data_IF_556479825039
#
_entry.id   IF_556479825039
#
_cell.length_a   1.000
_cell.length_b   1.000
_cell.length_c   1.000
_cell.angle_alpha   90.00
_cell.angle_beta   90.00
_cell.angle_gamma   90.00
#
_symmetry.space_group_name_H-M   'P 1'
#
loop_
_entity.id
_entity.type
_entity.pdbx_description
1 polymer ?
#
# COMPACT_ATOMS: atom_id res chain seq x y z
N UNK A 1 -17.16 8.12 15.69
CA UNK A 1 -17.66 8.10 14.16
C UNK A 1 -17.15 8.19 13.29
N UNK A 2 -16.59 8.00 12.51
CA UNK A 2 -16.05 8.56 11.07
C UNK A 2 -16.99 9.49 10.51
N UNK A 3 -16.32 10.80 9.78
CA UNK A 3 -17.00 11.30 9.52
C UNK A 3 -17.19 11.00 8.27
N UNK A 4 -17.09 9.78 7.30
CA UNK A 4 -17.53 8.93 6.12
C UNK A 4 -18.14 8.12 6.48
N UNK A 5 -18.51 7.74 7.90
CA UNK A 5 -19.42 6.57 8.36
C UNK A 5 -18.57 5.20 8.14
N UNK A 6 -17.55 5.09 7.02
CA UNK A 6 -17.03 3.72 7.38
C UNK A 6 -15.44 3.92 8.32
N UNK A 7 -14.67 2.65 8.75
CA UNK A 7 -13.55 3.00 8.83
C UNK A 7 -12.36 2.73 7.75
N UNK A 8 -12.88 1.59 6.94
CA UNK A 8 -11.85 1.19 6.29
C UNK A 8 -12.28 1.31 4.58
N UNK A 9 -11.41 2.35 3.38
CA UNK A 9 -12.12 2.66 2.13
C UNK A 9 -11.04 2.18 1.33
N UNK A 10 -9.89 1.83 1.55
CA UNK A 10 -8.48 1.22 0.74
C UNK A 10 -7.98 0.21 1.54
N UNK A 11 -7.57 -1.35 1.05
CA UNK A 11 -7.46 -2.39 1.70
C UNK A 11 -7.17 -2.68 0.53
N UNK A 12 -5.64 -3.75 0.72
CA UNK A 12 -4.72 -4.97 0.60
C UNK A 12 -4.63 -6.14 0.76
N UNK A 13 -4.79 -7.10 0.30
CA UNK A 13 -4.68 -8.51 0.73
C UNK A 13 -3.16 -9.45 -0.05
N UNK A 14 -2.53 -10.33 0.90
CA UNK A 14 -1.91 -11.16 0.30
C UNK A 14 -2.03 -12.06 0.25
N UNK A 15 -1.92 -12.43 -1.02
CA UNK A 15 -2.35 -13.90 -1.57
C UNK A 15 -1.38 -14.86 -1.74
N UNK A 16 -1.56 -16.38 -1.33
CA UNK A 16 -0.18 -17.02 -1.68
C UNK A 16 -1.26 -18.45 -2.60
N UNK A 17 -1.08 -18.79 -3.30
CA UNK A 17 -1.45 -20.24 -3.90
C UNK A 17 -0.50 -21.44 -3.34
N UNK A 18 -1.03 -22.15 -3.50
CA UNK A 18 -0.44 -23.26 -2.94
C UNK A 18 0.00 -24.00 -4.04
N UNK A 19 0.93 -25.62 -4.07
CA UNK A 19 0.78 -26.31 -4.67
C UNK A 19 -0.30 -27.44 -5.16
N UNK A 20 -1.00 -27.17 -4.17
CA UNK A 20 -2.91 -27.85 -4.81
C UNK A 20 -3.61 -27.10 -5.63
N UNK A 21 -2.71 -25.66 -6.00
CA UNK A 21 -3.90 -24.72 -6.39
C UNK A 21 -4.40 -23.95 -5.85
N UNK A 22 -4.84 -24.27 -4.43
CA UNK A 22 -5.60 -23.58 -3.57
C UNK A 22 -5.17 -22.02 -3.42
N UNK A 23 -5.78 -21.35 -2.87
CA UNK A 23 -5.36 -19.65 -2.48
C UNK A 23 -5.74 -19.36 -0.57
N UNK A 24 -4.83 -18.74 -0.25
CA UNK A 24 -4.59 -18.46 0.81
C UNK A 24 -4.23 -17.05 1.44
N UNK A 25 -5.67 -16.67 2.18
CA UNK A 25 -4.61 -15.02 2.88
C UNK A 25 -3.30 -15.19 3.48
N UNK A 26 -2.42 -14.68 3.11
CA UNK A 26 -1.36 -14.37 3.79
C UNK A 26 -0.85 -13.25 5.28
N UNK A 27 -2.02 -12.12 4.69
CA UNK A 27 -1.93 -11.64 6.24
C UNK A 27 -2.82 -10.20 5.15
N UNK A 28 -3.30 -9.38 5.72
CA UNK A 28 -4.63 -8.27 5.86
C UNK A 28 -3.54 -6.76 5.72
N UNK A 29 -4.18 -6.09 5.02
CA UNK A 29 -3.42 -4.58 4.79
C UNK A 29 -4.46 -3.74 4.96
N UNK A 30 -4.41 -2.84 5.85
CA UNK A 30 -5.52 -1.98 6.61
C UNK A 30 -5.21 -0.68 7.05
N UNK A 31 -3.75 -0.41 7.06
CA UNK A 31 -3.36 0.60 7.57
C UNK A 31 -3.55 1.85 6.13
N UNK A 32 -2.05 1.41 5.65
CA UNK A 32 -1.73 1.87 4.32
C UNK A 32 -1.13 1.72 3.53
N UNK A 33 -2.18 0.47 2.71
CA UNK A 33 -1.14 -0.34 2.07
C UNK A 33 -0.80 0.31 0.95
N UNK A 34 0.55 -0.19 0.77
CA UNK A 34 1.57 -0.05 -0.72
C UNK A 34 1.34 -1.07 -1.98
N UNK A 35 1.45 -0.42 -3.03
CA UNK A 35 1.77 -1.68 -4.25
C UNK A 35 1.10 -1.09 -5.61
N UNK A 36 -0.06 -0.58 -4.78
CA UNK A 36 -1.10 0.18 -5.78
C UNK A 36 -0.73 1.09 -7.50
N UNK A 37 0.05 2.10 -6.83
CA UNK A 37 1.03 2.65 -7.62
C UNK A 37 1.91 1.77 -8.75
N UNK A 38 2.63 0.85 -8.44
CA UNK A 38 3.43 0.16 -9.03
C UNK A 38 2.35 -0.91 -9.83
N UNK A 39 1.65 -1.67 -9.37
CA UNK A 39 0.86 -2.17 -10.54
C UNK A 39 0.03 -1.79 -11.69
N UNK A 40 -0.16 -0.43 -11.34
CA UNK A 40 -0.59 0.54 -12.48
C UNK A 40 0.80 0.99 -13.39
N UNK A 41 1.57 1.26 -12.48
CA UNK A 41 2.72 1.47 -13.54
C UNK A 41 3.29 -0.02 -14.06
N UNK A 42 3.39 -1.07 -13.68
CA UNK A 42 3.67 -1.99 -14.50
C UNK A 42 2.77 -2.38 -15.51
N UNK A 43 1.26 -2.09 -15.37
CA UNK A 43 0.39 -2.04 -16.07
C UNK A 43 1.12 -1.35 -17.68
N UNK A 44 1.45 0.04 -17.58
CA UNK A 44 1.77 1.20 -18.25
C UNK A 44 2.82 0.46 -19.01
N UNK A 45 4.04 -0.33 -18.22
CA UNK A 45 5.06 -0.45 -18.80
C UNK A 45 4.56 -1.47 -20.10
N UNK A 46 4.38 -2.55 -18.89
CA UNK A 46 3.91 -4.04 -20.05
C UNK A 46 2.71 -3.81 -21.15
N UNK A 47 2.20 -2.95 -20.94
CA UNK A 47 1.18 -2.65 -22.18
C UNK A 47 2.12 -1.89 -23.43
N UNK A 48 3.13 -1.23 -22.80
CA UNK A 48 3.96 -0.18 -23.97
C UNK A 48 4.50 -1.25 -24.63
N UNK A 49 5.65 -1.88 -23.92
CA UNK A 49 6.92 -2.97 -24.22
C UNK A 49 5.69 -4.39 -25.01
N UNK A 50 5.06 -4.33 -24.75
CA UNK A 50 3.65 -5.86 -25.00
C UNK A 50 2.60 -5.57 -25.85
N UNK A 51 2.85 -5.07 -26.71
CA UNK A 51 1.52 -4.07 -27.16
C UNK A 51 0.92 -5.01 -27.94
N UNK A 52 1.41 -5.88 -28.97
CA UNK A 52 0.83 -6.92 -29.84
C UNK A 52 0.32 -8.30 -29.06
N UNK A 53 0.82 -8.72 -27.96
CA UNK A 53 0.58 -9.30 -27.00
C UNK A 53 -0.84 -8.92 -25.99
N UNK A 54 -0.78 -8.03 -25.94
CA UNK A 54 -1.92 -7.13 -24.90
C UNK A 54 -2.51 -7.04 -25.49
N UNK A 55 -2.87 -6.56 -26.97
CA UNK A 55 -3.80 -6.00 -27.85
C UNK A 55 -4.54 -7.08 -27.94
N UNK A 56 -3.91 -9.05 -28.25
CA UNK A 56 -5.19 -9.92 -28.10
C UNK A 56 -5.31 -10.84 -27.30
N UNK A 57 -5.18 -10.05 -26.09
CA UNK A 57 -5.47 -10.40 -24.90
C UNK A 57 -6.61 -9.48 -24.40
N UNK A 58 -7.76 -9.79 -23.80
CA UNK A 58 -9.01 -9.29 -23.61
C UNK A 58 -8.18 -9.08 -21.30
N UNK A 59 -7.53 -8.51 -21.91
CA UNK A 59 -6.84 -8.10 -19.81
C UNK A 59 -7.91 -6.68 -19.61
N UNK A 60 -8.21 -7.01 -18.54
CA UNK A 60 -9.08 -5.91 -17.38
C UNK A 60 -8.24 -5.05 -17.35
N UNK A 61 -8.59 -3.59 -17.72
CA UNK A 61 -7.93 -2.75 -17.54
C UNK A 61 -8.12 -2.03 -15.78
N UNK A 62 -7.48 -1.53 -15.54
CA UNK A 62 -7.31 -1.08 -13.73
C UNK A 62 -8.25 0.61 -13.43
N UNK A 63 -7.91 1.11 -14.73
CA UNK A 63 -8.57 2.48 -14.68
C UNK A 63 -9.73 2.44 -14.14
N UNK A 64 -10.50 1.85 -14.74
CA UNK A 64 -12.46 1.85 -14.00
C UNK A 64 -12.47 1.90 -12.61
N UNK A 65 -11.14 0.65 -11.73
CA UNK A 65 -11.35 0.91 -10.24
C UNK A 65 -10.86 2.01 -9.81
N UNK A 66 -9.57 2.47 -10.37
CA UNK A 66 -9.16 3.87 -9.69
C UNK A 66 -9.72 5.15 -9.68
N UNK A 67 -10.78 5.31 -11.30
CA UNK A 67 -11.86 5.82 -11.37
C UNK A 67 -12.85 5.79 -9.86
N UNK A 68 -13.56 4.73 -9.97
CA UNK A 68 -14.47 4.39 -9.00
C UNK A 68 -13.98 5.16 -7.69
N UNK A 69 -12.72 4.72 -7.53
CA UNK A 69 -12.06 4.82 -6.12
C UNK A 69 -11.91 6.98 -6.37
N UNK A 70 -11.39 7.12 -7.17
CA UNK A 70 -11.49 8.54 -7.07
C UNK A 70 -13.00 9.22 -6.94
N UNK A 71 -13.84 9.03 -7.83
CA UNK A 71 -15.45 9.60 -7.58
C UNK A 71 -15.77 9.34 -6.05
N UNK A 72 -15.67 8.23 -5.40
CA UNK A 72 -15.70 8.24 -4.08
C UNK A 72 -14.63 8.60 -2.92
N UNK A 73 -13.77 9.12 -2.99
CA UNK A 73 -13.08 9.92 -2.33
C UNK A 73 -14.19 11.54 -2.49
N UNK A 74 -14.18 12.14 -3.47
CA UNK A 74 -14.71 13.46 -3.99
C UNK A 74 -15.99 13.12 -3.69
N UNK A 75 -16.60 11.64 -3.46
CA UNK A 75 -17.78 12.11 -2.91
C UNK A 75 -18.35 12.07 -1.12
N UNK A 76 -17.18 11.46 -0.77
CA UNK A 76 -17.04 11.86 0.39
C UNK A 76 -17.09 13.73 1.02
N UNK A 77 -16.42 14.21 0.65
CA UNK A 77 -16.07 15.48 0.93
C UNK A 77 -17.47 16.59 0.94
N UNK A 78 -17.58 16.50 2.05
CA UNK A 78 -18.96 17.34 2.46
C UNK A 78 -19.08 18.86 2.42
N UNK A 79 -18.19 19.52 1.91
CA UNK A 79 -18.53 20.84 1.75
C UNK A 79 -17.68 21.02 -0.05
N UNK A 80 -18.32 22.03 -0.44
CA UNK A 80 -18.71 22.52 -1.76
C UNK A 80 -17.08 22.62 -1.70
N UNK A 81 -16.48 23.45 -0.65
CA UNK A 81 -14.55 24.15 -1.20
C UNK A 81 -13.63 22.93 -0.36
N UNK A 82 -14.31 22.10 0.22
CA UNK A 82 -13.45 21.18 0.54
C UNK A 82 -12.44 20.56 -0.64
N UNK A 83 -11.04 19.61 -0.51
CA UNK A 83 -10.46 19.23 -1.38
C UNK A 83 -10.05 17.66 -0.95
N UNK A 84 -9.82 17.04 -1.27
CA UNK A 84 -9.19 15.87 -1.42
C UNK A 84 -7.61 15.64 -2.11
N UNK A 85 -6.65 15.27 -0.67
CA UNK A 85 -5.45 14.95 -1.51
C UNK A 85 -5.01 13.78 -0.22
N UNK A 86 -3.85 13.38 -0.69
CA UNK A 86 -2.73 12.26 -0.52
C UNK A 86 -1.91 13.02 0.18
N UNK A 87 -1.84 12.26 1.41
CA UNK A 87 -0.75 12.49 2.60
C UNK A 87 0.40 11.39 1.91
N UNK A 88 1.43 12.04 1.93
CA UNK A 88 2.75 11.71 2.07
C UNK A 88 4.05 11.71 3.19
N UNK A 89 4.66 10.60 3.46
CA UNK A 89 6.14 10.93 4.41
C UNK A 89 6.73 11.93 3.88
N UNK A 90 6.73 12.02 2.34
CA UNK A 90 8.11 12.51 1.56
C UNK A 90 9.08 11.73 0.78
N UNK A 91 9.77 12.78 -0.08
CA UNK A 91 10.73 11.75 -0.86
C UNK A 91 11.52 10.90 -0.22
N UNK A 92 12.45 10.59 1.25
CA UNK A 92 13.06 9.63 1.45
C UNK A 92 11.97 8.88 2.23
N UNK A 93 10.95 8.01 1.70
CA UNK A 93 10.15 7.08 1.70
C UNK A 93 10.62 6.42 0.65
N UNK A 94 10.43 4.72 0.92
CA UNK A 94 10.92 3.78 -0.13
C UNK A 94 9.83 3.42 -1.12
N UNK A 95 8.49 3.81 -1.00
CA UNK A 95 7.18 4.17 -1.63
C UNK A 95 6.72 5.39 -2.45
N UNK A 96 7.59 6.45 -1.78
CA UNK A 96 7.39 7.55 -2.20
C UNK A 96 6.60 7.59 -4.19
N UNK A 97 7.73 6.94 -5.09
CA UNK A 97 7.38 7.07 -5.98
C UNK A 97 5.78 6.54 -6.40
N UNK A 98 5.71 6.10 -5.88
CA UNK A 98 3.82 5.40 -6.09
C UNK A 98 3.24 6.59 -5.78
N UNK A 99 3.06 7.03 -4.37
CA UNK A 99 2.21 7.91 -4.19
C UNK A 99 2.34 9.12 -5.27
N UNK A 100 3.19 9.77 -5.82
CA UNK A 100 3.23 10.73 -6.66
C UNK A 100 2.57 10.06 -8.06
N UNK A 101 3.12 8.79 -8.26
CA UNK A 101 2.42 8.30 -9.47
C UNK A 101 0.95 8.38 -9.31
N UNK A 102 0.33 7.76 -8.15
CA UNK A 102 -0.85 7.88 -8.06
C UNK A 102 -1.53 9.33 -8.22
N UNK A 103 -1.11 10.09 -7.06
CA UNK A 103 -1.65 11.47 -7.13
C UNK A 103 -1.23 12.46 -8.77
N UNK A 104 -0.89 11.81 -9.35
CA UNK A 104 -0.82 12.59 -10.72
C UNK A 104 -2.09 11.77 -11.71
N UNK A 105 -1.96 10.81 -11.44
CA UNK A 105 -2.64 9.66 -12.22
C UNK A 105 -4.20 9.88 -11.79
N UNK A 106 -4.41 9.95 -10.29
CA UNK A 106 -6.20 10.60 -10.13
C UNK A 106 -6.23 12.19 -10.53
N UNK A 107 -5.21 12.98 -11.00
CA UNK A 107 -5.47 13.96 -10.32
C UNK A 107 -5.78 15.02 -8.88
N UNK A 108 -4.66 14.05 -8.08
CA UNK A 108 -5.41 14.23 -6.59
C UNK A 108 -3.89 15.68 -6.21
N UNK A 109 -3.56 16.13 -4.64
CA UNK A 109 -3.01 16.68 -4.10
C UNK A 109 -2.10 16.17 -3.66
N UNK A 110 -0.60 15.72 -4.04
CA UNK A 110 0.02 15.23 -3.14
C UNK A 110 0.95 16.34 -1.85
N UNK A 111 0.47 16.08 -1.11
CA UNK A 111 0.79 16.78 0.21
C UNK A 111 1.86 15.71 1.26
N UNK A 112 2.66 16.54 1.77
CA UNK A 112 3.44 16.32 2.99
C UNK A 112 3.32 16.72 4.39
N UNK A 113 3.31 16.28 5.51
CA UNK A 113 2.82 17.01 6.97
C UNK A 113 2.82 18.23 6.87
N UNK A 114 3.64 19.17 6.61
CA UNK A 114 4.07 20.45 7.02
C UNK A 114 3.40 21.22 5.68
N UNK A 115 2.45 20.47 4.75
CA UNK A 115 2.10 21.30 3.38
C UNK A 115 0.59 21.76 4.75
N UNK A 116 0.45 21.00 5.29
CA UNK A 116 -1.16 20.76 6.38
C UNK A 116 -0.76 21.30 7.41
N UNK A 117 -1.99 22.24 8.18
CA UNK A 117 -2.43 23.23 9.32
C UNK A 117 -3.42 22.75 9.71
N UNK A 118 -3.66 22.79 10.92
CA UNK A 118 -4.93 23.12 12.07
C UNK A 118 -5.08 23.97 11.88
N UNK A 119 -6.32 25.44 11.39
CA UNK A 119 -6.71 26.24 11.84
C UNK A 119 -8.23 26.21 12.11
N UNK A 120 -9.01 26.82 13.54
CA UNK A 120 -10.70 26.68 13.14
C UNK A 120 -11.15 25.35 13.48
N UNK A 121 -10.52 24.32 13.97
CA UNK A 121 -10.56 23.02 13.78
C UNK A 121 -10.50 22.11 12.52
N UNK A 122 -10.42 23.09 11.60
CA UNK A 122 -10.24 22.70 10.09
C UNK A 122 -8.65 22.14 9.77
N UNK A 123 -9.23 20.93 8.78
CA UNK A 123 -7.21 21.02 8.25
C UNK A 123 -7.63 21.61 7.00
N UNK A 124 -6.57 22.52 6.89
CA UNK A 124 -6.15 23.40 6.22
C UNK A 124 -5.07 22.70 5.05
N UNK A 125 -4.85 23.03 4.00
CA UNK A 125 -3.18 22.96 3.07
C UNK A 125 -2.87 24.74 2.38
N UNK A 126 -1.37 24.99 2.82
CA UNK A 126 -1.02 25.72 2.56
C UNK A 126 -0.64 25.99 1.26
N UNK A 127 -1.19 27.21 0.41
CA UNK A 127 -1.29 27.67 -1.08
C UNK A 127 -0.95 29.08 -1.24
N UNK A 128 -0.20 29.60 -2.62
CA UNK A 128 0.05 30.81 -2.96
C UNK A 128 -0.69 31.53 -2.52
N UNK A 129 -2.51 31.35 -2.81
CA UNK A 129 -3.47 32.06 -2.30
C UNK A 129 -4.10 32.29 -1.24
N UNK A 130 -3.16 31.57 -0.37
CA UNK A 130 -3.66 31.57 1.47
C UNK A 130 -4.66 30.28 1.77
N UNK A 131 -4.94 29.91 2.75
CA UNK A 131 -5.48 28.49 3.14
C UNK A 131 -6.43 28.11 2.89
N UNK A 132 -6.27 26.51 2.75
CA UNK A 132 -7.78 26.24 1.78
C UNK A 132 -8.12 24.83 2.56
N UNK A 133 -9.18 24.79 2.86
CA UNK A 133 -10.02 23.47 3.31
C UNK A 133 -9.63 22.02 3.09
N UNK A 134 -8.93 20.91 3.69
CA UNK A 134 -9.08 19.57 3.22
C UNK A 134 -10.24 19.09 4.00
N UNK A 135 -11.08 18.27 3.15
CA UNK A 135 -12.08 17.66 3.59
C UNK A 135 -11.81 15.67 3.42
N UNK A 136 -11.08 15.38 2.77
CA UNK A 136 -10.20 13.61 2.69
C UNK A 136 -9.19 14.00 2.56
N UNK A 137 -8.50 12.80 3.35
CA UNK A 137 -6.81 12.80 3.23
C UNK A 137 -6.92 11.14 2.83
N UNK A 138 -6.14 10.95 2.00
CA UNK A 138 -5.91 9.67 1.79
C UNK A 138 -4.29 8.99 2.53
N UNK A 139 -4.09 8.87 3.87
CA UNK A 139 -2.92 8.65 4.26
C UNK A 139 -2.25 7.30 3.67
N UNK A 140 -1.01 8.03 3.61
CA UNK A 140 -0.16 6.86 3.12
C UNK A 140 1.29 6.68 4.21
N UNK A 141 1.05 6.84 5.39
CA UNK A 141 1.96 6.64 6.36
C UNK A 141 1.23 6.09 7.62
N UNK A 142 1.90 5.70 8.30
CA UNK A 142 1.58 4.59 9.48
C UNK A 142 0.66 5.49 10.73
N UNK A 143 -0.28 4.93 11.42
CA UNK A 143 -1.32 6.07 12.10
C UNK A 143 -0.53 6.76 13.29
N UNK A 144 0.48 6.03 14.20
CA UNK A 144 1.00 6.45 14.92
C UNK A 144 1.98 7.99 14.57
N UNK A 145 2.12 8.01 13.38
CA UNK A 145 3.01 9.05 12.62
C UNK A 145 2.06 10.57 12.53
N UNK A 146 0.80 10.24 12.27
CA UNK A 146 -0.25 11.32 11.92
C UNK A 146 -0.16 12.42 12.67
N UNK A 147 0.03 12.63 13.86
CA UNK A 147 -0.16 13.95 14.99
C UNK A 147 0.86 13.73 16.07
N UNK A 148 1.65 14.55 15.62
CA UNK A 148 2.47 14.56 17.30
C UNK A 148 2.29 14.88 18.31
N UNK A 149 1.38 15.71 18.45
CA UNK A 149 0.55 15.94 19.56
C UNK A 149 -0.07 14.93 20.32
N UNK A 150 -0.92 14.34 19.86
CA UNK A 150 -1.62 13.49 20.21
C UNK A 150 -1.00 11.79 20.50
N UNK A 151 0.15 11.71 19.04
CA UNK A 151 0.11 10.42 19.13
C UNK A 151 1.62 10.14 19.16
N UNK A 152 2.75 10.29 18.22
CA UNK A 152 3.76 9.97 18.55
C UNK A 152 4.77 11.51 18.36
N UNK A 153 5.23 11.71 19.50
CA UNK A 153 5.74 13.53 19.45
C UNK A 153 7.08 13.74 19.01
N UNK A 154 7.66 12.27 18.41
CA UNK A 154 9.24 12.64 17.83
C UNK A 154 8.54 12.51 16.02
N UNK A 155 7.38 12.31 16.42
CA UNK A 155 6.92 12.05 14.43
C UNK A 155 7.33 13.94 13.61
N UNK A 156 7.99 13.51 12.65
CA UNK A 156 8.39 15.13 11.83
C UNK A 156 7.62 14.95 10.64
N UNK A 157 6.76 14.15 10.15
CA UNK A 157 5.99 13.55 9.02
C UNK A 157 4.43 13.72 9.01
N UNK A 158 4.05 13.91 10.60
CA UNK A 158 2.37 14.22 11.03
C UNK A 158 2.41 16.07 11.03
N UNK A 159 0.92 16.12 11.04
CA UNK A 159 0.19 17.17 10.78
C UNK A 159 -0.23 17.58 12.54
N UNK A 160 0.43 18.62 13.26
CA UNK A 160 0.07 18.81 14.34
C UNK A 160 -1.70 19.42 14.44
N UNK A 161 -2.88 18.85 15.04
CA UNK A 161 -3.73 19.04 15.66
C UNK A 161 -4.79 17.72 14.72
N UNK A 162 -4.46 17.50 13.71
CA UNK A 162 -4.68 16.51 13.04
C UNK A 162 -6.27 14.90 13.87
N UNK A 163 -5.67 14.93 14.63
CA UNK A 163 -6.21 14.20 15.25
C UNK A 163 -7.76 14.89 15.78
N UNK A 164 -7.64 16.00 16.37
CA UNK A 164 -8.40 16.78 16.26
C UNK A 164 -9.40 16.85 15.50
N UNK A 165 -8.94 17.71 14.51
CA UNK A 165 -9.28 17.75 13.42
C UNK A 165 -10.43 16.86 12.77
N UNK A 166 -9.79 15.47 12.82
CA UNK A 166 -10.95 13.95 12.44
C UNK A 166 -11.58 13.70 13.65
N UNK A 167 -11.42 14.33 14.87
CA UNK A 167 -12.85 14.22 16.18
C UNK A 167 -13.13 15.10 15.97
N UNK A 168 -13.82 16.11 15.37
CA UNK A 168 -14.27 16.93 15.39
C UNK A 168 -15.04 16.76 13.99
N UNK A 169 -14.62 16.01 12.87
CA UNK A 169 -15.28 15.49 11.78
C UNK A 169 -15.19 16.35 10.75
N UNK A 170 -14.10 17.56 10.96
CA UNK A 170 -13.84 18.18 9.77
C UNK A 170 -13.07 17.60 8.69
N UNK A 171 -12.24 16.79 8.70
CA UNK A 171 -11.55 15.76 7.73
C UNK A 171 -11.80 14.07 7.76
N UNK A 172 -12.13 13.86 7.02
CA UNK A 172 -12.16 12.14 6.45
C UNK A 172 -10.68 11.60 6.21
N UNK A 173 -10.74 10.78 7.17
CA UNK A 173 -9.25 9.77 6.56
C UNK A 173 -9.10 8.50 6.02
N UNK A 174 -8.34 8.48 4.69
CA UNK A 174 -8.26 6.75 4.40
C UNK A 174 -7.09 6.16 4.29
N UNK A 175 -7.16 5.34 5.15
CA UNK A 175 -7.78 4.59 6.02
C UNK A 175 -8.26 5.31 7.33
N UNK A 176 -8.95 5.16 8.48
CA UNK A 176 -9.02 5.72 9.51
C UNK A 176 -8.06 5.62 10.68
N UNK A 177 -7.62 6.64 11.33
CA UNK A 177 -6.32 6.33 12.66
C UNK A 177 -6.70 4.53 13.26
N UNK A 178 -6.00 4.22 13.56
CA UNK A 178 -5.93 3.10 14.15
C UNK A 178 -6.42 1.58 13.52
N UNK A 179 -6.63 1.61 11.97
CA UNK A 179 -6.91 0.77 11.10
C UNK A 179 -6.10 -0.51 11.43
N UNK A 180 -4.69 0.49 11.54
CA UNK A 180 -3.74 -1.09 11.54
C UNK A 180 -3.48 -1.85 12.49
N UNK A 181 -4.63 -1.59 13.23
CA UNK A 181 -5.20 -2.69 14.32
C UNK A 181 -5.63 -4.04 14.30
N UNK A 182 -6.00 -4.14 12.71
CA UNK A 182 -6.44 -5.18 11.99
C UNK A 182 -5.56 -6.18 11.19
N UNK A 183 -4.10 -6.02 11.36
CA UNK A 183 -3.14 -6.46 10.44
C UNK A 183 -2.59 -6.94 11.73
N UNK A 184 -2.58 -7.04 12.73
CA UNK A 184 -2.45 -7.93 14.21
C UNK A 184 -2.23 -9.42 13.52
N UNK A 185 -0.84 -9.94 13.56
CA UNK A 185 -1.00 -11.60 13.40
C UNK A 185 -1.97 -12.25 14.10
N UNK A 186 -2.31 -12.03 15.50
CA UNK A 186 -2.97 -13.23 16.82
C UNK A 186 -3.90 -13.23 15.97
N UNK A 187 -4.73 -11.98 15.21
CA UNK A 187 -6.27 -12.06 14.62
C UNK A 187 -7.00 -12.89 13.95
N UNK A 188 -5.94 -13.48 12.80
CA UNK A 188 -5.82 -14.44 11.98
C UNK A 188 -6.15 -15.90 12.96
N UNK A 189 -5.97 -16.51 13.81
CA UNK A 189 -6.31 -16.97 14.45
C UNK A 189 -7.87 -17.43 15.17
N UNK A 190 -8.49 -15.80 15.18
CA UNK A 190 -9.52 -15.73 15.17
C UNK A 190 -10.14 -15.63 14.54
N UNK A 191 -9.80 -14.69 13.19
CA UNK A 191 -10.35 -14.55 11.77
C UNK A 191 -11.62 -15.83 11.23
N UNK A 192 -12.27 -16.92 11.38
CA UNK A 192 -13.15 -17.92 10.96
C UNK A 192 -13.61 -17.86 12.04
N UNK A 193 -13.65 -17.55 13.13
CA UNK A 193 -14.62 -17.80 14.31
C UNK A 193 -15.70 -16.15 14.20
N UNK A 194 -14.54 -15.34 14.43
CA UNK A 194 -14.98 -13.80 13.81
C UNK A 194 -16.13 -13.68 12.67
N UNK A 195 -15.89 -14.40 11.83
CA UNK A 195 -16.55 -14.39 10.01
C UNK A 195 -18.36 -15.22 10.60
N UNK A 196 -17.50 -16.37 11.24
CA UNK A 196 -18.74 -17.23 12.22
C UNK A 196 -20.19 -16.02 12.68
N UNK A 197 -19.37 -15.46 13.70
CA UNK A 197 -20.21 -14.62 14.88
C UNK A 197 -20.74 -13.70 14.48
N UNK A 198 -19.88 -12.89 13.20
CA UNK A 198 -20.46 -11.61 12.71
C UNK A 198 -21.36 -11.45 11.22
N UNK A 199 -21.06 -12.48 10.67
CA UNK A 199 -21.77 -12.79 9.31
C UNK A 199 -22.31 -14.28 8.83
N UNK A 200 -22.27 -15.18 10.21
CA UNK A 200 -22.59 -16.68 10.17
C UNK A 200 -22.06 -17.14 9.02
N UNK A 201 -21.40 -17.11 8.51
CA UNK A 201 -20.51 -17.98 7.42
C UNK A 201 -19.12 -18.09 7.81
N UNK A 202 -18.99 -19.09 6.86
CA UNK A 202 -17.46 -19.60 6.89
C UNK A 202 -16.55 -18.83 5.82
N UNK A 203 -15.22 -18.54 6.10
CA UNK A 203 -14.40 -17.40 5.42
C UNK A 203 -14.19 -18.24 4.18
N UNK A 204 -15.02 -17.56 2.82
CA UNK A 204 -14.67 -17.92 1.52
C UNK A 204 -13.38 -18.31 1.19
N UNK A 205 -12.40 -18.00 1.44
CA UNK A 205 -10.96 -17.94 1.14
C UNK A 205 -10.60 -17.77 2.67
N UNK A 206 -9.21 -19.15 3.07
CA UNK A 206 -8.67 -19.27 3.85
C UNK A 206 -7.46 -18.44 4.19
N UNK A 207 -7.23 -18.40 5.51
CA UNK A 207 -6.12 -17.59 6.25
C UNK A 207 -5.06 -18.75 5.89
N UNK A 208 -3.91 -17.96 6.09
CA UNK A 208 -2.87 -19.02 6.52
C UNK A 208 -2.91 -19.80 8.39
N UNK A 209 -3.05 -20.96 8.39
CA UNK A 209 -3.17 -21.45 9.30
C UNK A 209 -2.15 -21.14 11.00
N UNK A 210 -2.87 -20.51 11.95
CA UNK A 210 -2.46 -19.64 12.57
C UNK A 210 -2.86 -19.65 13.99
N UNK A 211 -2.05 -20.02 15.03
CA UNK A 211 -1.84 -20.45 16.50
C UNK A 211 -1.29 -18.92 17.19
N UNK A 212 -2.79 -19.00 18.14
CA UNK A 212 -1.38 -17.62 19.26
C UNK A 212 -1.47 -18.66 20.66
N UNK A 213 -0.11 -18.31 21.04
CA UNK A 213 0.17 -19.41 21.98
C UNK A 213 -0.04 -19.04 23.14
N UNK A 214 -1.23 -17.70 22.98
CA UNK A 214 -1.54 -16.99 24.50
C UNK A 214 -2.58 -18.36 25.33
N UNK A 215 -2.97 -18.81 23.81
CA UNK A 215 -3.97 -20.20 24.50
C UNK A 215 -3.30 -21.45 24.69
N UNK A 216 -3.17 -21.81 25.93
CA UNK A 216 -2.61 -23.55 26.23
C UNK A 216 -2.50 -24.43 25.51
N UNK A 217 -3.63 -24.82 24.64
CA UNK A 217 -3.32 -25.79 23.49
C UNK A 217 -2.85 -25.73 22.24
N UNK A 218 -3.25 -24.35 22.11
CA UNK A 218 -2.39 -23.74 20.65
C UNK A 218 -1.14 -23.34 20.77
N UNK A 219 -0.43 -23.37 21.63
CA UNK A 219 0.70 -23.23 22.62
C UNK A 219 1.71 -24.43 22.24
N UNK A 220 1.10 -25.60 22.82
CA UNK A 220 0.99 -26.85 23.03
C UNK A 220 1.31 -27.25 21.54
N UNK A 221 0.47 -27.24 20.75
CA UNK A 221 0.85 -27.78 19.28
C UNK A 221 1.99 -27.01 18.66
N UNK A 222 2.20 -25.55 18.89
CA UNK A 222 3.08 -24.63 18.25
C UNK A 222 4.18 -25.51 18.45
N UNK A 223 4.85 -25.88 19.87
CA UNK A 223 5.55 -26.26 20.06
C UNK A 223 5.87 -27.28 19.59
N UNK A 224 4.92 -28.46 19.76
CA UNK A 224 5.30 -30.19 19.02
C UNK A 224 5.70 -29.73 17.93
N UNK A 225 4.94 -28.86 17.14
CA UNK A 225 5.27 -28.67 15.20
C UNK A 225 6.45 -27.60 15.11
N UNK A 226 7.52 -27.47 16.12
CA UNK A 226 8.20 -25.73 16.12
C UNK A 226 8.87 -26.01 14.65
N UNK A 227 9.74 -26.94 14.38
CA UNK A 227 10.54 -27.15 12.66
C UNK A 227 9.64 -26.91 11.71
N UNK A 228 7.82 -27.25 11.76
CA UNK A 228 7.51 -26.68 10.68
C UNK A 228 6.68 -25.06 10.70
N UNK A 229 6.46 -24.63 11.72
CA UNK A 229 6.28 -23.23 12.39
C UNK A 229 7.18 -22.26 12.01
N UNK A 230 6.29 -21.31 11.54
CA UNK A 230 6.80 -19.56 11.24
C UNK A 230 6.61 -19.14 12.55
N UNK A 231 7.49 -18.56 13.64
CA UNK A 231 7.01 -17.88 14.57
C UNK A 231 7.20 -16.67 14.90
N UNK A 232 6.87 -16.03 15.06
CA UNK A 232 7.10 -14.56 15.62
C UNK A 232 6.18 -13.96 16.25
N UNK A 233 6.14 -12.22 16.85
CA UNK A 233 5.50 -11.86 17.53
C UNK A 233 4.16 -11.50 17.27
N UNK A 234 2.98 -11.81 18.09
CA UNK A 234 1.82 -12.39 18.14
C UNK A 234 0.89 -10.57 17.93
N UNK A 235 1.49 -9.59 17.98
CA UNK A 235 1.02 -7.92 18.27
C UNK A 235 1.51 -7.24 17.12
N UNK A 236 2.75 -7.85 16.21
CA UNK A 236 3.36 -7.01 14.80
C UNK A 236 2.26 -7.23 13.74
N UNK A 237 2.41 -6.26 13.06
CA UNK A 237 1.31 -5.72 12.01
C UNK A 237 1.93 -5.89 10.96
N UNK A 238 3.62 -6.34 11.14
CA UNK A 238 4.16 -6.87 9.39
C UNK A 238 3.88 -8.28 9.39
N UNK A 239 3.75 -8.90 8.31
CA UNK A 239 3.45 -10.02 7.99
C UNK A 239 4.83 -10.85 8.51
N UNK A 240 4.59 -12.09 8.17
CA UNK A 240 5.88 -13.00 8.70
C UNK A 240 6.57 -13.43 7.78
N UNK A 241 6.54 -12.84 6.38
CA UNK A 241 8.01 -12.70 5.46
C UNK A 241 7.91 -11.16 4.86
N UNK A 242 8.30 -10.38 6.00
CA UNK A 242 8.77 -8.98 5.60
C UNK A 242 9.04 -8.75 6.80
N UNK A 243 9.08 -9.52 8.22
CA UNK A 243 10.00 -9.37 9.29
C UNK A 243 10.91 -10.13 9.51
N UNK A 244 12.67 -9.23 8.88
CA UNK A 244 13.38 -10.44 8.98
C UNK A 244 14.01 -10.74 10.71
N UNK A 245 13.64 -9.84 11.41
CA UNK A 245 14.45 -9.53 12.76
C UNK A 245 13.94 -10.43 13.80
N UNK A 246 12.29 -10.57 13.82
CA UNK A 246 12.00 -11.15 15.03
C UNK A 246 11.11 -12.55 14.75
N UNK A 247 10.64 -13.06 12.83
CA UNK A 247 10.51 -13.74 12.78
C UNK A 247 11.16 -14.97 12.53
N UNK A 248 11.17 -16.32 13.27
CA UNK A 248 12.09 -17.50 12.70
C UNK A 248 11.29 -19.08 12.17
N UNK A 249 11.88 -19.52 10.87
CA UNK A 249 11.22 -20.60 10.74
C UNK A 249 11.70 -21.78 11.76
N UNK A 250 11.38 -22.66 12.39
CA UNK A 250 11.61 -22.99 13.50
C UNK A 250 12.52 -24.76 12.71
N UNK A 251 12.91 -24.81 11.64
CA UNK A 251 13.40 -26.14 11.25
C UNK A 251 14.87 -24.90 10.79
N UNK A 252 14.88 -23.67 10.86
CA UNK A 252 15.82 -22.97 10.21
C UNK A 252 17.21 -22.71 11.69
N UNK A 253 16.65 -23.07 12.84
CA UNK A 253 16.85 -22.39 14.04
C UNK A 253 17.88 -23.54 14.38
N UNK A 254 18.98 -23.08 15.31
CA UNK A 254 19.97 -24.28 15.60
C UNK A 254 19.10 -24.75 17.15
N UNK A 255 20.18 -26.08 17.74
CA UNK A 255 19.31 -26.47 18.90
C UNK A 255 19.35 -25.52 20.24
N UNK A 256 20.26 -24.46 20.34
CA UNK A 256 20.73 -23.86 21.35
C UNK A 256 19.30 -22.72 21.30
N UNK A 257 19.29 -21.77 20.05
CA UNK A 257 18.44 -21.20 19.76
C UNK A 257 16.93 -21.48 19.90
N UNK A 258 16.28 -22.55 19.63
CA UNK A 258 15.08 -23.76 19.73
C UNK A 258 14.96 -23.33 21.21
N UNK A 259 15.77 -24.08 21.65
CA UNK A 259 15.54 -24.25 23.20
C UNK A 259 14.99 -22.93 23.99
N UNK A 260 15.96 -21.77 23.52
CA UNK A 260 15.66 -20.49 23.94
C UNK A 260 14.08 -19.57 23.84
N UNK A 261 13.90 -20.27 22.01
CA UNK A 261 12.94 -19.53 21.74
C UNK A 261 11.37 -20.34 22.43
N UNK A 262 11.71 -21.88 22.74
CA UNK A 262 10.68 -22.41 23.15
C UNK A 262 10.89 -21.92 24.65
N UNK A 263 11.51 -22.01 25.55
CA UNK A 263 11.73 -21.35 26.97
C UNK A 263 10.80 -20.02 27.48
N UNK A 264 11.46 -18.74 25.97
CA UNK A 264 10.60 -17.51 25.99
C UNK A 264 8.85 -17.58 25.58
N UNK A 265 8.43 -19.15 24.74
CA UNK A 265 7.18 -19.09 24.73
C UNK A 265 6.25 -19.83 25.86
N UNK A 266 6.96 -20.51 26.63
CA UNK A 266 6.54 -21.07 27.89
C UNK A 266 6.07 -20.00 28.73
N UNK A 267 7.34 -18.87 28.69
CA UNK A 267 7.29 -17.99 29.95
C UNK A 267 6.14 -16.75 29.36
N UNK A 268 6.01 -16.73 28.40
CA UNK A 268 5.22 -15.32 27.92
C UNK A 268 4.58 -15.29 26.34
N UNK A 269 4.09 -16.98 26.21
CA UNK A 269 3.31 -17.28 25.13
C UNK A 269 2.24 -16.22 24.57
N UNK A 270 1.35 -15.34 25.22
CA UNK A 270 0.53 -14.34 24.71
C UNK A 270 1.49 -13.47 24.20
N UNK A 271 2.89 -13.27 24.18
CA UNK A 271 3.20 -12.27 22.50
C UNK A 271 3.85 -13.47 21.44
N UNK A 272 3.59 -14.19 21.23
CA UNK A 272 3.98 -15.06 19.92
C UNK A 272 2.96 -15.62 19.54
N UNK A 273 3.40 -16.04 18.50
CA UNK A 273 2.22 -16.42 17.58
C UNK A 273 2.79 -17.61 16.36
N UNK A 274 2.44 -18.47 16.29
CA UNK A 274 2.93 -19.79 15.42
C UNK A 274 2.18 -19.83 14.13
N UNK A 275 2.52 -19.89 12.96
CA UNK A 275 1.99 -19.80 11.28
C UNK A 275 2.82 -21.02 10.69
N UNK A 276 1.71 -21.51 9.91
CA UNK A 276 2.11 -22.81 9.34
C UNK A 276 3.38 -22.31 8.18
N UNK A 277 4.38 -23.09 7.78
CA UNK A 277 5.48 -22.65 6.70
C UNK A 277 4.62 -22.78 5.35
N UNK A 278 4.39 -21.64 4.55
CA UNK A 278 3.31 -22.18 3.26
C UNK A 278 4.27 -22.19 2.68
N UNK A 279 4.00 -23.23 1.46
CA UNK A 279 4.80 -23.24 0.45
C UNK A 279 4.02 -22.67 -1.00
N UNK A 280 4.71 -21.91 -1.20
CA UNK A 280 4.05 -21.02 -2.38
C UNK A 280 4.30 -21.70 -3.97
N UNK A 281 3.28 -21.42 -4.92
CA UNK A 281 3.45 -21.99 -6.63
C UNK A 281 4.05 -20.82 -6.99
N UNK A 282 4.85 -21.71 -8.24
CA UNK A 282 6.20 -20.69 -8.55
C UNK A 282 5.23 -20.31 -10.37
N UNK A 283 5.67 -19.08 -10.28
CA UNK A 283 5.61 -18.57 -11.82
C UNK A 283 7.12 -18.76 -12.63
N UNK A 284 6.71 -18.86 -13.77
CA UNK A 284 7.84 -18.61 -14.70
C UNK A 284 8.92 -17.46 -14.82
N UNK A 285 10.16 -17.01 -14.59
CA UNK A 285 10.82 -16.09 -14.55
C UNK A 285 11.86 -16.34 -15.86
N UNK A 286 12.15 -15.01 -16.54
CA UNK A 286 13.19 -15.55 -17.45
C UNK A 286 14.52 -14.71 -16.91
N UNK A 287 15.56 -15.84 -16.40
CA UNK A 287 16.93 -15.43 -16.01
C UNK A 287 18.03 -15.84 -17.29
N UNK A 288 18.77 -15.35 -17.43
CA UNK A 288 20.61 -15.77 -17.98
C UNK A 288 20.07 -16.71 -19.29
N UNK A 289 19.06 -16.43 -19.81
CA UNK A 289 18.81 -16.87 -21.46
C UNK A 289 17.58 -18.13 -20.92
N UNK A 290 17.31 -18.72 -19.75
CA UNK A 290 16.25 -19.65 -19.40
C UNK A 290 15.15 -19.35 -18.42
N UNK A 291 14.61 -20.31 -18.47
CA UNK A 291 12.68 -20.10 -17.46
C UNK A 291 12.90 -20.53 -16.78
N UNK A 292 13.16 -20.58 -15.11
CA UNK A 292 12.49 -20.64 -13.82
C UNK A 292 11.77 -20.80 -13.45
N UNK A 293 11.09 -21.94 -12.77
CA UNK A 293 10.09 -21.55 -12.06
C UNK A 293 10.61 -20.87 -10.51
N UNK A 294 10.12 -19.63 -10.41
CA UNK A 294 10.07 -18.75 -8.91
C UNK A 294 8.91 -18.85 -7.92
N UNK A 295 8.99 -19.02 -6.90
CA UNK A 295 7.59 -18.74 -6.09
C UNK A 295 7.09 -16.62 -5.94
N UNK A 296 6.03 -16.74 -6.37
CA UNK A 296 5.52 -15.67 -6.41
C UNK A 296 4.48 -15.62 -5.22
N UNK A 297 4.08 -14.07 -4.73
CA UNK A 297 2.78 -14.06 -3.98
C UNK A 297 1.71 -12.79 -4.94
N UNK A 298 0.80 -12.73 -4.49
CA UNK A 298 -0.29 -11.75 -4.99
C UNK A 298 -0.39 -10.47 -4.11
N UNK A 299 -0.67 -9.65 -4.14
CA UNK A 299 -1.05 -8.49 -3.38
C UNK A 299 -2.29 -7.86 -4.26
N UNK A 300 -3.80 -8.11 -3.39
CA UNK A 300 -4.81 -7.70 -4.31
C UNK A 300 -5.49 -6.64 -3.56
N UNK A 301 -5.95 -5.47 -4.32
CA UNK A 301 -6.71 -4.23 -4.10
C UNK A 301 -8.09 -4.38 -3.91
N UNK A 302 -9.14 -3.52 -2.38
CA UNK A 302 -9.94 -3.35 -2.64
C UNK A 302 -10.01 -1.87 -1.96
N UNK A 303 -11.25 -1.38 -2.85
CA UNK A 303 -11.80 0.02 -2.59
C UNK A 303 -13.24 0.22 -2.47
N UNK A 304 -13.59 1.08 -0.97
CA UNK A 304 -14.88 1.10 -0.95
C UNK A 304 -16.03 2.16 -1.65
N UNK A 305 -16.50 2.20 -2.67
CA UNK A 305 -17.72 2.91 -3.35
C UNK A 305 -18.97 2.97 -2.70
N UNK A 306 -19.75 3.89 -2.88
CA UNK A 306 -20.93 4.43 -2.58
C UNK A 306 -21.60 2.64 -2.88
N UNK A 307 -21.75 2.00 -3.62
CA UNK A 307 -22.21 1.07 -4.10
C UNK A 307 -21.63 -0.43 -3.48
N UNK A 308 -20.74 -0.44 -2.82
CA UNK A 308 -19.79 -1.92 -1.76
C UNK A 308 -18.89 -1.86 -2.02
N UNK A 309 -18.08 -2.74 -1.64
CA UNK A 309 -16.42 -3.00 -2.34
C UNK A 309 -16.44 -3.55 -3.96
N UNK A 310 -15.78 -2.68 -4.66
CA UNK A 310 -14.87 -3.03 -5.77
C UNK A 310 -13.21 -3.59 -5.51
N UNK A 311 -12.94 -4.77 -6.31
CA UNK A 311 -12.03 -5.49 -6.28
C UNK A 311 -11.00 -4.96 -7.55
N UNK A 312 -10.21 -4.71 -7.52
CA UNK A 312 -9.02 -3.83 -8.77
C UNK A 312 -9.03 -5.40 -9.59
N UNK A 313 -9.45 -5.37 -10.70
CA UNK A 313 -8.84 -6.40 -11.37
C UNK A 313 -7.13 -6.66 -12.38
N UNK A 314 -6.68 -6.84 -10.98
CA UNK A 314 -5.36 -6.86 -11.30
C UNK A 314 -4.86 -6.73 -10.01
N UNK A 315 -3.22 -6.50 -9.58
CA UNK A 315 -2.84 -6.84 -8.45
C UNK A 315 -1.06 -6.27 -9.08
N UNK A 316 -0.18 -6.39 -7.35
CA UNK A 316 0.95 -6.50 -7.28
C UNK A 316 1.24 -7.72 -6.61
N UNK A 317 2.23 -8.12 -7.83
CA UNK A 317 2.72 -9.75 -8.48
C UNK A 317 4.63 -9.71 -7.48
N UNK A 318 4.97 -9.98 -6.09
CA UNK A 318 6.29 -10.12 -5.70
C UNK A 318 6.37 -11.96 -6.29
N UNK A 319 7.81 -11.66 -6.91
CA UNK A 319 8.44 -13.04 -7.21
C UNK A 319 9.70 -12.86 -6.84
N UNK A 320 10.44 -14.76 -5.89
CA UNK A 320 10.93 -14.73 -4.76
C UNK A 320 12.10 -14.49 -5.62
N UNK A 321 13.74 -14.28 -5.20
CA UNK A 321 14.89 -14.05 -6.09
C UNK A 321 15.41 -16.07 -5.95
N UNK A 322 14.99 -16.47 -4.67
CA UNK A 322 15.13 -17.78 -5.21
C UNK A 322 14.75 -18.51 -5.48
N UNK A 323 14.91 -20.23 -5.43
CA UNK A 323 14.35 -21.42 -6.13
C UNK A 323 13.77 -21.91 -4.35
N UNK A 324 13.39 -21.46 -3.73
CA UNK A 324 12.96 -21.82 -2.34
C UNK A 324 11.89 -21.36 -2.44
N UNK A 325 10.92 -22.42 -2.41
CA UNK A 325 8.96 -22.04 -2.37
C UNK A 325 8.71 -21.57 -1.45
N UNK A 326 9.31 -21.77 0.05
CA UNK A 326 8.71 -20.98 0.90
C UNK A 326 8.63 -19.42 1.24
N UNK A 327 7.22 -19.34 1.52
CA UNK A 327 6.96 -17.72 1.28
C UNK A 327 8.22 -17.06 2.65
N UNK A 328 8.74 -17.55 3.12
CA UNK A 328 9.63 -16.75 4.17
C UNK A 328 10.79 -16.26 3.15
N UNK A 329 11.32 -17.07 2.18
CA UNK A 329 12.06 -16.95 1.51
C UNK A 329 12.01 -15.58 0.68
N UNK A 330 10.73 -15.01 0.85
CA UNK A 330 9.92 -13.81 -0.38
C UNK A 330 11.14 -12.20 0.55
N UNK A 331 11.44 -12.85 2.00
CA UNK A 331 12.18 -11.55 3.05
C UNK A 331 13.29 -11.38 2.03
N UNK A 332 14.29 -12.22 1.19
CA UNK A 332 15.03 -11.33 0.41
C UNK A 332 15.14 -10.76 -0.58
N UNK A 333 14.15 -10.18 -0.88
CA UNK A 333 13.82 -9.05 -1.80
C UNK A 333 13.08 -9.71 -2.69
N UNK A 334 12.78 -9.05 -3.85
CA UNK A 334 12.03 -10.11 -4.81
C UNK A 334 11.76 -8.94 -6.16
N UNK A 335 11.67 -9.46 -7.29
CA UNK A 335 11.02 -8.86 -8.64
C UNK A 335 10.02 -8.25 -8.32
N UNK A 336 8.96 -7.07 -9.05
CA UNK A 336 7.51 -7.29 -9.42
C UNK A 336 7.29 -7.58 -10.66
N UNK A 337 6.06 -8.34 -10.37
CA UNK A 337 5.72 -8.48 -11.90
C UNK A 337 3.71 -7.74 -12.10
N UNK A 338 3.49 -7.46 -13.04
CA UNK A 338 2.07 -7.24 -13.71
C UNK A 338 1.70 -8.44 -13.73
N UNK A 339 0.47 -8.15 -13.34
CA UNK A 339 -0.76 -9.05 -12.30
C UNK A 339 -2.12 -9.36 -13.89
N UNK A 340 -2.18 -9.60 -15.14
CA UNK A 340 -3.37 -9.87 -16.20
C UNK A 340 -4.31 -10.70 -15.60
N UNK A 341 -5.81 -10.19 -15.20
CA UNK A 341 -6.93 -11.00 -14.94
C UNK A 341 -7.69 -10.63 -16.81
N UNK A 342 -7.80 -11.87 -17.27
CA UNK A 342 -8.41 -11.86 -18.14
C UNK A 342 -9.76 -12.18 -18.50
N UNK A 343 -10.34 -12.18 -19.69
CA UNK A 343 -11.28 -12.35 -19.98
C UNK A 343 -11.69 -13.53 -21.24
N UNK A 344 -12.56 -14.14 -21.50
CA UNK A 344 -12.99 -14.87 -22.75
C UNK A 344 -13.26 -13.79 -24.06
N UNK A 345 -14.11 -12.79 -23.15
CA UNK A 345 -14.59 -12.25 -24.34
C UNK A 345 -13.94 -10.66 -24.35
N UNK A 346 -13.76 -9.42 -25.54
CA UNK A 346 -13.36 -8.08 -25.63
C UNK A 346 -13.94 -7.47 -24.26
N UNK A 347 -13.12 -6.60 -23.15
CA UNK A 347 -13.35 -6.11 -22.31
C UNK A 347 -13.81 -4.50 -22.61
N UNK A 348 -14.43 -4.30 -21.89
CA UNK A 348 -14.37 -2.68 -21.96
C UNK A 348 -13.67 -1.76 -22.06
N UNK A 349 -13.52 -0.97 -22.58
CA UNK A 349 -12.53 0.22 -22.73
C UNK A 349 -11.87 1.06 -21.59
N UNK A 350 -12.96 0.84 -20.25
CA UNK A 350 -13.19 2.05 -18.99
C UNK A 350 -11.32 2.80 -19.37
N UNK A 351 -11.75 4.14 -18.86
CA UNK A 351 -10.54 5.01 -18.65
C UNK A 351 -10.52 6.45 -17.89
N UNK A 352 -9.78 7.12 -17.36
CA UNK A 352 -9.96 8.44 -16.46
C UNK A 352 -10.65 9.85 -17.22
N UNK A 353 -10.54 9.33 -18.54
CA UNK A 353 -11.33 10.41 -18.89
C UNK A 353 -12.57 10.79 -19.20
N UNK A 354 -13.37 12.15 -18.34
CA UNK A 354 -14.84 12.14 -18.58
C UNK A 354 -15.46 11.76 -19.62
N UNK A 355 -16.74 10.95 -19.90
CA UNK A 355 -17.05 10.57 -20.89
C UNK A 355 -18.40 11.58 -20.92
N UNK A 356 -18.96 11.54 -22.27
CA UNK A 356 -20.55 12.14 -22.16
C UNK A 356 -21.40 11.61 -21.15
N UNK A 357 -21.81 12.71 -20.33
CA UNK A 357 -23.00 12.43 -19.62
C UNK A 357 -22.27 12.93 -18.57
N UNK A 358 -20.87 12.89 -17.98
CA UNK A 358 -20.35 13.47 -16.89
C UNK A 358 -20.92 14.57 -16.20
N UNK A 359 -21.56 14.70 -15.09
CA UNK A 359 -21.35 16.21 -14.58
C UNK A 359 -20.02 16.78 -14.68
N UNK A 360 -20.13 18.25 -15.65
CA UNK A 360 -18.67 18.56 -15.40
C UNK A 360 -18.55 19.50 -14.15
N UNK A 361 -17.71 19.01 -13.56
CA UNK A 361 -17.51 19.78 -12.17
C UNK A 361 -16.06 20.67 -13.08
N UNK A 362 -16.51 21.77 -12.89
CA UNK A 362 -15.39 22.79 -13.25
C UNK A 362 -13.88 22.39 -12.66
N UNK A 363 -13.25 22.31 -13.04
CA UNK A 363 -11.74 22.43 -12.13
C UNK A 363 -11.62 23.91 -11.98
N UNK A 364 -11.87 23.47 -10.55
CA UNK A 364 -11.13 24.78 -9.96
C UNK A 364 -10.17 25.14 -9.62
N UNK A 365 -9.77 26.54 -10.47
CA UNK A 365 -7.86 26.47 -10.15
C UNK A 365 -7.25 26.17 -9.49
N UNK A 366 -6.27 25.03 -8.96
CA UNK A 366 -5.86 24.44 -8.13
C UNK A 366 -4.70 25.40 -7.58
N UNK A 367 -5.24 25.75 -6.55
CA UNK A 367 -4.08 27.15 -6.17
C UNK A 367 -2.73 25.82 -5.63
N UNK A 368 -1.36 26.34 -6.27
CA UNK A 368 -0.98 25.71 -5.92
C UNK A 368 0.07 25.58 -4.13
N UNK A 369 -0.11 24.01 -3.95
CA UNK A 369 0.45 24.26 -2.50
C UNK A 369 2.27 25.09 -2.55
N UNK A 370 2.08 25.40 -1.17
CA UNK A 370 3.48 26.71 -1.07
C UNK A 370 4.72 26.08 -1.45
N UNK A 371 4.58 24.83 -0.96
CA UNK A 371 5.67 24.20 -1.20
C UNK A 371 6.15 23.27 -2.58
N UNK A 372 4.98 23.38 -3.56
CA UNK A 372 5.12 22.79 -4.96
C UNK A 372 5.49 24.24 -5.76
N UNK A 373 4.94 25.62 -4.90
CA UNK A 373 5.24 26.77 -5.45
C UNK A 373 7.10 27.22 -5.65
N UNK A 374 7.62 27.41 -4.42
CA UNK A 374 8.97 27.16 -4.02
C UNK A 374 9.90 26.34 -4.64
N UNK A 375 9.11 24.97 -5.19
CA UNK A 375 10.09 24.14 -5.43
C UNK A 375 9.80 24.66 -7.33
N UNK A 376 8.89 24.87 -7.81
CA UNK A 376 9.22 25.27 -9.01
C UNK A 376 9.91 26.78 -9.27
N UNK A 377 9.66 27.36 -8.07
CA UNK A 377 10.57 28.79 -8.38
C UNK A 377 11.72 28.41 -8.13
N UNK A 378 12.43 27.24 -7.71
CA UNK A 378 13.93 26.78 -7.79
C UNK A 378 14.39 26.37 -9.24
N UNK A 379 13.40 25.76 -8.83
CA UNK A 379 13.72 24.73 -10.10
C UNK A 379 13.84 25.89 -11.49
N UNK A 380 12.94 26.77 -11.62
CA UNK A 380 13.15 27.96 -12.66
C UNK A 380 14.20 28.58 -12.77
N UNK A 381 14.27 28.72 -11.20
CA UNK A 381 16.30 29.68 -11.14
C UNK A 381 17.38 28.55 -11.31
N UNK A 382 16.75 27.40 -11.19
CA UNK A 382 18.27 26.40 -11.77
C UNK A 382 18.74 26.14 -13.35
N UNK A 383 17.54 26.21 -13.92
CA UNK A 383 17.10 25.96 -15.51
C UNK A 383 17.76 27.31 -15.68
N UNK A 384 17.30 28.45 -15.85
CA UNK A 384 17.95 29.47 -15.79
C UNK A 384 19.64 29.35 -15.77
N UNK A 385 20.49 29.55 -14.28
CA UNK A 385 21.76 29.22 -14.33
C UNK A 385 22.58 28.35 -15.10
N UNK A 386 21.36 26.91 -15.20
CA UNK A 386 22.37 25.73 -16.26
C UNK A 386 21.91 26.38 -17.73
N UNK A 387 21.27 27.33 -18.10
CA UNK A 387 20.94 28.04 -19.30
C UNK A 387 22.44 28.61 -19.92
N UNK A 388 22.36 29.51 -18.87
CA UNK A 388 23.04 30.87 -18.52
C UNK A 388 25.22 29.93 -18.66
N UNK A 389 25.44 28.92 -18.09
CA UNK A 389 26.48 28.58 -17.95
C UNK A 389 26.73 27.19 -19.32
N UNK A 390 25.56 26.57 -19.99
CA UNK A 390 25.52 26.22 -21.18
C UNK A 390 26.01 27.44 -22.27
N UNK A 391 25.56 28.96 -22.31
CA UNK A 391 25.79 29.31 -23.44
C UNK A 391 27.36 29.96 -23.10
N UNK A 392 27.83 30.44 -22.08
CA UNK A 392 29.43 30.74 -21.71
C UNK A 392 29.95 29.37 -22.24
N UNK A 393 29.59 28.51 -21.87
CA UNK A 393 30.53 27.08 -22.27
C UNK A 393 30.78 27.07 -24.16
N UNK A 394 29.13 27.40 -24.32
CA UNK A 394 29.12 27.16 -25.87
C UNK A 394 30.21 28.16 -26.17
N UNK A 395 30.12 29.76 -26.24
CA UNK A 395 30.96 30.38 -26.81
C UNK A 395 32.18 30.68 -26.33
N UNK A 396 32.77 29.53 -25.20
CA UNK A 396 34.05 29.41 -24.94
C UNK A 396 34.64 28.22 -25.67
N UNK A 397 34.05 27.36 -25.97
CA UNK A 397 34.42 26.05 -27.22
C UNK A 397 34.42 26.77 -28.58
N UNK A 398 33.46 28.10 -28.60
CA UNK A 398 33.45 28.39 -30.75
C UNK A 398 34.81 29.10 -30.55
N UNK A 399 35.08 30.08 -29.63
CA UNK A 399 36.19 30.70 -29.87
C UNK A 399 37.63 29.79 -29.37
N UNK A 400 37.65 28.80 -28.74
CA UNK A 400 38.97 27.60 -28.46
C UNK A 400 39.20 26.71 -29.82
N UNK A 401 38.01 26.63 -30.49
CA UNK A 401 38.44 26.24 -31.90
C UNK A 401 38.59 27.33 -33.21
N UNK A 402 38.71 28.67 -33.04
CA UNK A 402 38.93 29.46 -33.80
C UNK A 402 40.74 29.38 -33.38
N UNK A 403 41.33 29.09 -32.44
CA UNK A 403 42.61 29.34 -32.41
C UNK A 403 43.17 27.90 -32.61
#
# INVERSE_FOLDING_TARGET
KPAGGHFLHFCAFELGRGPDGQWWVLGDRTQAPSGAGFALENRVATTRALSDIYGEMHVHRLAGFFRRFRDALIGMAKETDGRVAILTPGPLNETYYEHAYIARYLGIMLLEGEDLTVSGGRLMVRTVSGLMPISVLWRRLDAAFADPLELRPDSQIGTPGLVEAIRQGAVATVNALGSGLMETRALLAFLPKISRALRGDELLLPSVATWWCGQATERAHVLANIDRMVIGPALSTRLAFEDDDSTKLGSALSAGERAELVARIERDGGDFVGQEAVTLSTTPVYVGGWLEPRPASLRVYLARTPEGWTVMPGGFARIGLSLDPTAIAMQRGGQAADVWVVSDKPVERETLLPQEGDSFSRTRPGSLPSRAAENLTWLGRYIERSEDTVRILRAYHVRLAET
#
